data_IF_092275040543
#
_entry.id   IF_092275040543
#
_cell.length_a   1.000
_cell.length_b   1.000
_cell.length_c   1.000
_cell.angle_alpha   90.00
_cell.angle_beta   90.00
_cell.angle_gamma   90.00
#
_symmetry.space_group_name_H-M   'P 1'
#
loop_
_entity.id
_entity.type
_entity.pdbx_description
1 polymer ?
#
# COMPACT_ATOMS: atom_id res chain seq x y z
N UNK A 1 24.18 -22.26 -5.86
CA UNK A 1 25.85 -21.90 -6.00
C UNK A 1 26.27 -20.41 -6.48
N UNK A 2 26.20 -20.65 -7.94
CA UNK A 2 26.58 -19.27 -8.88
C UNK A 2 26.06 -18.07 -8.64
N UNK A 3 24.48 -18.26 -8.12
CA UNK A 3 24.37 -17.11 -7.70
C UNK A 3 24.49 -15.97 -6.77
N UNK A 4 25.08 -16.93 -5.57
CA UNK A 4 25.53 -16.55 -4.26
C UNK A 4 27.29 -15.94 -4.35
N UNK A 5 27.50 -16.61 -5.61
CA UNK A 5 29.34 -15.79 -5.84
C UNK A 5 29.52 -14.88 -6.07
N UNK A 6 28.17 -14.72 -7.21
CA UNK A 6 28.12 -13.52 -8.12
C UNK A 6 27.11 -12.04 -7.50
N UNK A 7 26.29 -12.42 -6.21
CA UNK A 7 26.22 -11.18 -5.83
C UNK A 7 27.14 -10.91 -4.43
N UNK A 8 27.77 -12.14 -3.85
CA UNK A 8 29.10 -11.84 -2.97
C UNK A 8 30.08 -11.04 -3.49
N UNK A 9 30.62 -11.00 -4.99
CA UNK A 9 31.54 -10.60 -5.29
C UNK A 9 31.31 -9.26 -5.11
N UNK A 10 32.96 -8.40 -4.82
CA UNK A 10 33.02 -6.95 -4.77
C UNK A 10 33.21 -6.31 -6.35
N UNK A 11 32.36 -5.36 -6.73
CA UNK A 11 32.47 -4.84 -8.01
C UNK A 11 33.58 -3.85 -8.18
N UNK A 12 34.77 -4.55 -9.16
CA UNK A 12 36.05 -4.27 -9.61
C UNK A 12 35.38 -2.84 -10.31
N UNK A 13 36.12 -1.72 -10.68
CA UNK A 13 35.76 -0.56 -11.48
C UNK A 13 35.58 -0.32 -12.56
N UNK A 14 36.35 -1.41 -13.24
CA UNK A 14 36.25 -1.77 -14.74
C UNK A 14 35.61 -3.09 -15.31
N UNK A 15 34.69 -3.17 -14.22
CA UNK A 15 33.51 -4.67 -14.53
C UNK A 15 32.63 -4.64 -15.39
N UNK A 16 32.37 -4.93 -16.53
CA UNK A 16 31.51 -4.55 -17.20
C UNK A 16 29.92 -4.79 -16.82
N UNK A 17 28.95 -3.93 -16.92
CA UNK A 17 27.52 -3.81 -16.30
C UNK A 17 27.03 -5.59 -16.11
N UNK A 18 26.62 -5.36 -14.92
CA UNK A 18 25.94 -7.27 -15.24
C UNK A 18 25.03 -7.23 -15.53
N UNK A 19 25.43 -8.57 -16.75
CA UNK A 19 24.51 -9.39 -17.79
C UNK A 19 23.17 -9.21 -16.95
N UNK A 20 22.41 -8.20 -17.18
CA UNK A 20 21.00 -7.81 -16.60
C UNK A 20 20.12 -9.10 -16.90
N UNK A 21 20.69 -9.75 -17.83
CA UNK A 21 19.69 -10.98 -18.58
C UNK A 21 20.19 -11.97 -18.16
N UNK A 22 21.33 -12.29 -18.04
CA UNK A 22 21.95 -13.57 -17.10
C UNK A 22 21.70 -13.37 -15.84
N UNK A 23 21.59 -12.36 -15.06
CA UNK A 23 21.29 -12.73 -13.76
C UNK A 23 19.87 -12.78 -13.31
N UNK A 24 18.44 -12.22 -14.09
CA UNK A 24 17.42 -12.51 -14.42
C UNK A 24 17.07 -13.80 -14.21
N UNK A 25 17.86 -14.46 -15.32
CA UNK A 25 18.28 -16.08 -15.73
C UNK A 25 18.43 -17.07 -14.34
N UNK A 26 19.20 -16.81 -13.76
CA UNK A 26 19.80 -17.16 -12.62
C UNK A 26 18.92 -16.90 -11.49
N UNK A 27 18.34 -15.81 -11.39
CA UNK A 27 17.52 -15.57 -10.40
C UNK A 27 16.24 -16.71 -10.36
N UNK A 28 15.53 -16.39 -11.95
CA UNK A 28 14.62 -17.41 -12.47
C UNK A 28 14.54 -19.14 -12.15
N UNK A 29 15.71 -19.65 -12.15
CA UNK A 29 16.73 -20.81 -11.85
C UNK A 29 16.46 -20.82 -10.64
N UNK A 30 17.19 -20.04 -9.73
CA UNK A 30 17.13 -20.03 -8.48
C UNK A 30 15.69 -20.45 -7.67
N UNK A 31 14.58 -19.69 -8.02
CA UNK A 31 13.70 -19.27 -7.97
C UNK A 31 12.67 -20.41 -8.27
N UNK A 32 12.77 -21.73 -8.86
CA UNK A 32 12.32 -22.82 -9.52
C UNK A 32 13.19 -24.05 -8.97
N UNK A 33 14.09 -23.74 -8.37
CA UNK A 33 14.76 -24.64 -7.23
C UNK A 33 14.45 -24.71 -5.71
N UNK A 34 13.43 -23.66 -5.17
CA UNK A 34 13.13 -23.45 -3.98
C UNK A 34 12.06 -23.81 -4.13
N UNK A 35 11.23 -24.02 -5.16
CA UNK A 35 9.93 -23.80 -5.07
C UNK A 35 9.31 -25.56 -5.59
N UNK A 36 10.80 -26.38 -5.62
CA UNK A 36 10.63 -27.49 -5.64
C UNK A 36 10.56 -28.53 -3.88
N UNK A 37 11.34 -27.67 -3.57
CA UNK A 37 11.51 -28.06 -1.86
C UNK A 37 9.87 -28.75 -0.87
N UNK A 38 9.71 -29.35 -0.52
CA UNK A 38 8.45 -29.82 0.15
C UNK A 38 8.23 -28.17 1.12
N UNK A 39 7.09 -28.16 1.08
CA UNK A 39 6.46 -26.65 1.83
C UNK A 39 7.06 -25.36 0.95
N UNK A 40 7.98 -25.61 -0.16
CA UNK A 40 7.97 -23.86 -0.46
C UNK A 40 7.11 -23.54 -2.22
N UNK A 41 6.09 -24.64 -2.05
CA UNK A 41 6.12 -24.68 -3.75
C UNK A 41 5.52 -22.69 -4.11
N UNK A 42 4.88 -22.42 -2.84
CA UNK A 42 4.42 -20.63 -3.10
C UNK A 42 5.66 -19.65 -2.83
N UNK A 43 6.96 -20.16 -2.94
CA UNK A 43 8.30 -19.05 -2.74
C UNK A 43 8.04 -18.69 -3.95
N UNK A 44 7.78 -16.87 -2.93
CA UNK A 44 7.96 -15.56 -3.66
C UNK A 44 7.12 -15.59 -4.92
N UNK A 45 6.04 -16.56 -4.43
CA UNK A 45 5.14 -15.84 -5.42
C UNK A 45 4.05 -15.30 -4.57
N UNK A 46 2.91 -14.51 -5.26
CA UNK A 46 2.20 -13.90 -4.47
C UNK A 46 0.77 -14.94 -3.34
N UNK A 47 0.61 -14.63 -2.65
CA UNK A 47 -0.63 -15.73 -2.15
C UNK A 47 -2.12 -15.60 -2.74
N UNK A 48 -2.44 -17.19 -2.27
CA UNK A 48 -3.29 -17.06 -3.69
C UNK A 48 -4.73 -16.67 -3.19
N UNK A 49 -5.96 -16.25 -4.08
CA UNK A 49 -7.16 -15.20 -3.33
C UNK A 49 -7.75 -15.67 -2.10
N UNK A 50 -7.88 -17.36 -2.03
CA UNK A 50 -8.18 -17.65 -0.81
C UNK A 50 -7.66 -17.75 0.37
N UNK A 51 -6.16 -17.61 0.15
CA UNK A 51 -5.35 -17.78 1.28
C UNK A 51 -5.49 -16.00 1.98
N UNK A 52 -5.52 -15.06 0.69
CA UNK A 52 -6.04 -13.40 1.30
C UNK A 52 -6.85 -13.36 1.87
N UNK A 53 -8.27 -14.11 1.37
CA UNK A 53 -9.43 -14.14 2.10
C UNK A 53 -9.68 -14.57 3.72
N UNK A 54 -8.99 -15.63 3.95
CA UNK A 54 -8.78 -16.22 4.87
C UNK A 54 -7.91 -15.08 5.73
N UNK A 55 -6.97 -14.15 5.36
CA UNK A 55 -6.80 -13.44 6.17
C UNK A 55 -7.59 -12.10 6.76
N UNK A 56 -8.49 -12.04 5.73
CA UNK A 56 -9.78 -11.16 5.98
C UNK A 56 -10.36 -11.00 7.48
N UNK A 57 -10.76 -12.77 7.63
CA UNK A 57 -11.17 -13.22 9.08
C UNK A 57 -10.79 -12.30 10.36
N UNK A 58 -9.12 -11.13 10.30
CA UNK A 58 -9.18 -10.52 11.15
C UNK A 58 -9.32 -9.20 10.93
N UNK A 59 -10.60 -9.25 9.99
CA UNK A 59 -10.92 -7.84 9.42
C UNK A 59 -10.85 -7.69 8.04
N UNK A 60 -11.80 -6.46 7.72
CA UNK A 60 -11.51 -5.98 6.10
C UNK A 60 -9.24 -5.22 5.90
N UNK A 61 -9.09 -5.66 4.70
CA UNK A 61 -8.27 -5.33 4.04
C UNK A 61 -8.45 -4.32 2.75
N UNK A 62 -7.96 -2.98 2.78
CA UNK A 62 -8.05 -2.02 2.22
C UNK A 62 -6.88 -1.55 1.65
N UNK A 63 -6.97 -1.43 -0.13
CA UNK A 63 -5.91 -1.14 -0.57
C UNK A 63 -6.33 -0.35 -1.18
N UNK A 64 -5.49 1.17 -2.05
CA UNK A 64 -6.04 2.31 -2.94
C UNK A 64 -4.93 1.81 -3.95
N UNK A 65 -5.88 2.17 -5.45
CA UNK A 65 -5.47 2.73 -6.42
C UNK A 65 -5.51 3.72 -7.08
N UNK A 66 -4.47 4.35 -7.45
CA UNK A 66 -4.58 5.88 -8.17
C UNK A 66 -4.69 5.79 -9.52
N UNK A 67 -4.94 5.70 -10.63
CA UNK A 67 -4.74 5.69 -11.91
C UNK A 67 -6.10 6.94 -12.62
N UNK A 68 -6.18 6.61 -13.55
CA UNK A 68 -7.23 7.03 -14.59
C UNK A 68 -8.58 7.07 -13.49
N UNK A 69 -8.80 6.60 -12.62
CA UNK A 69 -9.76 6.42 -11.86
C UNK A 69 -9.72 6.04 -10.41
N UNK A 70 -9.65 6.67 -9.37
CA UNK A 70 -9.44 6.42 -7.47
C UNK A 70 -10.66 4.98 -7.46
N UNK A 71 -9.86 4.25 -7.07
CA UNK A 71 -10.69 2.81 -6.67
C UNK A 71 -9.97 2.64 -5.25
N UNK A 72 -10.73 1.46 -4.37
CA UNK A 72 -10.45 0.81 -2.93
C UNK A 72 -10.74 -0.48 -3.41
N UNK A 73 -9.99 -1.00 -3.31
CA UNK A 73 -10.46 -2.76 -3.29
C UNK A 73 -10.30 -3.03 -2.10
N UNK A 74 -11.78 -3.94 -1.43
CA UNK A 74 -11.64 -3.98 -0.52
C UNK A 74 -11.46 -5.43 -0.15
N UNK A 75 -10.89 -5.91 0.31
CA UNK A 75 -11.08 -7.97 0.55
C UNK A 75 -11.52 -7.80 2.11
N UNK A 76 -12.31 -8.86 2.04
CA UNK A 76 -13.60 -9.29 2.78
C UNK A 76 -13.74 -11.17 3.13
N UNK A 77 -13.82 -11.38 4.10
CA UNK A 77 -14.08 -13.34 4.09
C UNK A 77 -15.11 -13.52 2.57
N UNK A 78 -15.91 -12.72 2.32
CA UNK A 78 -16.74 -12.75 1.38
C UNK A 78 -16.00 -12.46 -0.10
N UNK A 79 -15.62 -11.89 -0.17
CA UNK A 79 -14.62 -11.78 -1.27
C UNK A 79 -13.98 -10.17 -1.52
N UNK A 80 -13.51 -9.83 -2.69
CA UNK A 80 -12.76 -8.70 -3.04
C UNK A 80 -13.62 -8.24 -3.95
N UNK A 81 -14.30 -7.29 -3.29
CA UNK A 81 -14.85 -5.91 -4.34
C UNK A 81 -14.58 -4.75 -4.55
N UNK A 82 -14.42 -4.22 -5.63
CA UNK A 82 -13.83 -2.79 -6.08
C UNK A 82 -14.51 -1.65 -5.79
N UNK A 83 -13.89 -0.54 -4.89
CA UNK A 83 -15.04 0.67 -4.42
C UNK A 83 -14.61 1.79 -5.62
N UNK A 84 -14.83 2.28 -6.57
CA UNK A 84 -14.88 3.32 -6.99
C UNK A 84 -14.75 4.56 -5.85
N UNK A 85 -13.66 5.66 -6.29
CA UNK A 85 -13.44 6.64 -5.07
C UNK A 85 -13.41 7.99 -6.20
N UNK A 86 -14.47 8.42 -6.72
CA UNK A 86 -14.62 9.58 -7.81
C UNK A 86 -13.82 11.10 -7.51
N UNK A 87 -13.48 11.01 -6.29
CA UNK A 87 -12.80 12.61 -5.29
C UNK A 87 -11.51 12.35 -5.52
N UNK A 88 -11.08 10.69 -5.53
CA UNK A 88 -9.65 10.49 -5.69
C UNK A 88 -8.84 10.40 -7.02
N UNK A 89 -8.67 11.26 -7.42
CA UNK A 89 -7.95 11.66 -8.90
C UNK A 89 -6.74 11.62 -8.52
N UNK A 90 -5.85 10.86 -9.69
CA UNK A 90 -4.21 11.45 -9.92
C UNK A 90 -3.83 13.28 -9.68
N UNK A 91 -4.39 13.96 -10.27
CA UNK A 91 -4.52 15.45 -9.98
C UNK A 91 -4.90 16.15 -8.67
N UNK A 92 -6.23 15.79 -7.88
CA UNK A 92 -6.28 16.21 -6.97
C UNK A 92 -5.49 15.38 -5.50
N UNK A 93 -4.84 14.11 -5.79
CA UNK A 93 -3.86 13.53 -4.82
C UNK A 93 -2.40 14.60 -5.19
N UNK A 94 -2.04 14.72 -6.23
CA UNK A 94 -1.18 15.94 -6.25
C UNK A 94 -1.05 17.36 -5.77
N UNK A 95 -2.31 17.83 -5.80
CA UNK A 95 -2.51 18.99 -5.18
C UNK A 95 -2.58 18.81 -3.98
N UNK A 96 -3.37 18.18 -3.28
CA UNK A 96 -2.93 17.60 -1.75
C UNK A 96 -1.94 17.33 -1.13
N UNK A 97 -0.79 16.16 -1.49
CA UNK A 97 0.23 15.78 -1.39
C UNK A 97 1.15 17.33 -1.55
N UNK A 98 1.10 17.83 -2.15
CA UNK A 98 2.11 19.16 -2.57
C UNK A 98 1.35 20.33 -1.44
N UNK A 99 0.39 20.49 -1.01
CA UNK A 99 -0.15 21.22 -0.10
C UNK A 99 0.23 20.73 1.52
N UNK A 100 -0.23 19.13 1.53
CA UNK A 100 0.63 18.73 2.87
C UNK A 100 1.93 19.09 3.09
N UNK A 101 2.94 18.84 2.03
CA UNK A 101 4.33 19.12 2.39
C UNK A 101 4.71 20.63 2.57
N UNK A 102 4.21 21.47 1.84
CA UNK A 102 4.34 22.91 2.26
C UNK A 102 3.68 22.90 3.71
N UNK A 103 2.27 22.55 4.38
CA UNK A 103 1.95 22.58 5.37
C UNK A 103 3.03 22.22 6.55
N UNK A 104 3.01 21.28 6.44
CA UNK A 104 4.17 20.36 7.64
C UNK A 104 5.46 21.11 7.43
N UNK A 105 5.93 21.28 6.57
CA UNK A 105 7.19 22.33 6.93
C UNK A 105 7.53 23.25 7.93
N UNK A 106 6.06 24.31 7.20
CA UNK A 106 5.69 25.92 8.17
C UNK A 106 5.27 25.25 9.36
N UNK A 107 4.73 24.02 9.45
CA UNK A 107 4.06 24.12 10.87
C UNK A 107 5.23 23.70 11.81
N UNK A 108 6.41 23.14 11.08
CA UNK A 108 7.92 23.04 12.24
C UNK A 108 8.72 23.65 12.10
N UNK A 109 8.34 25.24 11.63
CA UNK A 109 9.18 27.02 11.13
C UNK A 109 8.63 27.57 12.38
N UNK A 110 9.12 27.73 13.13
CA UNK A 110 9.11 29.25 13.85
C UNK A 110 8.72 29.89 13.57
N UNK A 111 9.96 30.39 12.66
CA UNK A 111 9.44 31.68 11.64
C UNK A 111 7.70 31.87 11.18
N UNK A 112 7.47 30.92 10.64
CA UNK A 112 6.24 30.66 9.60
C UNK A 112 5.04 30.85 10.31
N UNK A 113 3.87 31.25 9.73
CA UNK A 113 2.59 31.55 10.35
C UNK A 113 1.71 29.87 10.62
N UNK A 114 2.19 28.79 12.50
CA UNK A 114 2.49 27.92 12.48
C UNK A 114 0.18 27.44 12.60
N UNK A 115 -0.53 28.09 13.00
CA UNK A 115 -1.34 28.38 13.00
C UNK A 115 -2.30 28.01 11.40
N UNK A 116 -1.93 28.93 10.59
CA UNK A 116 -2.43 29.17 9.02
C UNK A 116 -1.96 27.40 8.23
N UNK A 117 -0.41 26.93 8.76
CA UNK A 117 -0.31 26.05 8.38
C UNK A 117 -0.92 24.63 9.07
N UNK A 118 -0.93 24.56 10.20
CA UNK A 118 -1.87 24.10 10.80
C UNK A 118 -3.04 23.86 10.60
N UNK A 119 -4.21 24.98 9.92
CA UNK A 119 -5.39 24.40 9.33
C UNK A 119 -5.48 24.27 7.72
N UNK A 120 -4.35 24.17 7.46
CA UNK A 120 -4.11 23.42 5.82
C UNK A 120 -3.98 21.78 5.83
N UNK A 121 -3.09 21.84 6.73
CA UNK A 121 -3.05 20.14 7.08
C UNK A 121 -4.41 19.39 7.57
N UNK A 122 -5.25 20.57 8.93
CA UNK A 122 -6.70 19.64 8.63
C UNK A 122 -7.52 20.12 7.10
N UNK A 123 -7.22 20.28 6.46
CA UNK A 123 -8.16 20.83 5.10
C UNK A 123 -7.81 19.48 4.79
N UNK A 124 -6.10 18.86 4.58
CA UNK A 124 -6.28 17.92 4.14
C UNK A 124 -6.69 16.54 4.15
N UNK A 125 -6.82 16.60 5.72
CA UNK A 125 -6.89 15.05 6.45
C UNK A 125 -8.41 15.52 5.89
N UNK A 126 -9.30 16.37 6.41
CA UNK A 126 -10.49 16.20 5.80
C UNK A 126 -11.26 16.05 4.24
N UNK A 127 -10.23 16.31 3.61
CA UNK A 127 -10.15 15.86 2.55
C UNK A 127 -10.01 14.10 1.73
N UNK A 128 -9.02 14.09 2.91
CA UNK A 128 -8.94 12.34 3.18
C UNK A 128 -9.91 11.58 3.24
N UNK A 129 -10.48 11.90 4.58
CA UNK A 129 -11.63 11.60 4.88
C UNK A 129 -12.85 11.26 4.00
N UNK A 130 -13.38 12.39 3.64
CA UNK A 130 -14.73 12.42 2.04
C UNK A 130 -14.40 11.66 1.05
N UNK A 131 -12.80 11.80 0.77
CA UNK A 131 -12.33 11.48 -0.73
C UNK A 131 -12.38 9.44 -0.41
N UNK A 132 -11.76 9.10 1.13
CA UNK A 132 -11.42 7.93 0.70
C UNK A 132 -12.03 7.28 2.15
N UNK A 133 -11.42 7.72 3.42
CA UNK A 133 -11.85 7.08 4.68
C UNK A 133 -13.37 7.04 4.95
N UNK A 134 -14.60 7.94 4.73
CA UNK A 134 -15.74 7.87 4.97
C UNK A 134 -16.44 7.07 3.82
N UNK A 135 -16.42 6.93 2.20
CA UNK A 135 -16.71 6.19 1.34
C UNK A 135 -16.62 4.49 1.64
N UNK A 136 -15.17 4.37 2.37
CA UNK A 136 -14.35 2.99 2.29
C UNK A 136 -15.14 2.23 3.62
N UNK A 137 -15.89 3.06 4.79
CA UNK A 137 -16.50 2.67 6.37
C UNK A 137 -17.83 2.51 5.89
N UNK A 138 -18.34 3.41 4.87
CA UNK A 138 -19.66 3.25 4.17
C UNK A 138 -19.76 2.30 3.78
N UNK A 139 -19.14 1.57 2.94
CA UNK A 139 -19.11 0.30 2.07
C UNK A 139 -18.96 -0.63 3.17
N UNK A 140 -18.54 -0.61 3.99
CA UNK A 140 -18.05 -1.96 5.38
C UNK A 140 -18.91 -1.94 6.21
N UNK A 141 -19.99 -0.99 5.90
CA UNK A 141 -21.38 -0.87 7.23
C UNK A 141 -21.30 -0.25 8.29
N UNK A 142 -19.78 0.31 8.21
CA UNK A 142 -18.85 0.71 9.66
C UNK A 142 -19.51 2.35 9.50
N UNK A 143 -20.78 2.47 10.53
CA UNK A 143 -21.29 3.78 10.18
C UNK A 143 -21.74 4.45 11.84
N UNK A 144 -21.72 3.30 13.05
CA UNK A 144 -22.67 3.58 13.59
C UNK A 144 -20.98 3.27 15.20
N UNK A 145 -21.38 3.94 16.35
CA UNK A 145 -20.56 3.38 17.24
C UNK A 145 -21.26 2.24 18.04
N UNK A 146 -20.60 1.11 18.38
CA UNK A 146 -20.67 -0.03 18.25
C UNK A 146 -21.37 0.14 20.13
N UNK A 147 -22.67 -1.01 20.20
CA UNK A 147 -23.13 -0.56 21.61
C UNK A 147 -22.04 -0.91 22.41
N UNK A 148 -22.68 -0.30 23.81
CA UNK A 148 -21.89 0.01 25.33
C UNK A 148 -21.20 -1.68 25.64
N UNK A 149 -20.01 -1.64 25.56
CA UNK A 149 -19.29 -2.66 25.87
C UNK A 149 -18.67 -3.82 24.70
N UNK A 150 -19.43 -3.72 23.81
CA UNK A 150 -19.09 -4.14 22.54
C UNK A 150 -17.83 -3.83 21.65
N UNK A 151 -16.71 -5.02 21.29
CA UNK A 151 -15.81 -4.52 20.85
C UNK A 151 -15.66 -3.81 19.63
N UNK A 152 -14.92 -2.83 19.10
CA UNK A 152 -14.99 -2.48 17.59
C UNK A 152 -14.61 -3.03 16.83
N UNK A 153 -14.81 -2.49 15.28
CA UNK A 153 -14.48 -3.61 14.33
C UNK A 153 -13.36 -3.50 14.01
N UNK A 154 -12.50 -3.86 13.77
CA UNK A 154 -11.01 -3.92 12.90
C UNK A 154 -10.95 -3.62 11.88
N UNK A 155 -10.08 -3.29 11.13
CA UNK A 155 -9.98 -2.58 9.61
C UNK A 155 -8.39 -2.50 9.40
N UNK A 156 -8.05 -3.18 8.18
CA UNK A 156 -6.83 -3.15 8.05
C UNK A 156 -6.21 -1.82 6.69
N UNK A 157 -5.80 -0.63 6.84
CA UNK A 157 -5.61 0.11 5.80
C UNK A 157 -3.88 -0.36 5.55
N UNK A 158 -3.87 -1.04 3.88
CA UNK A 158 -2.95 -1.55 3.25
C UNK A 158 -2.87 -0.38 1.94
N UNK A 159 -2.16 0.91 2.32
CA UNK A 159 -2.26 2.14 1.48
C UNK A 159 -0.97 1.72 0.22
N UNK A 160 -0.17 0.62 0.84
CA UNK A 160 1.21 0.52 0.02
C UNK A 160 0.73 -0.44 -1.32
N UNK A 161 1.26 0.49 -2.83
CA UNK A 161 0.96 0.31 -3.77
C UNK A 161 1.73 1.06 -4.76
N UNK A 162 3.38 0.51 -5.48
CA UNK A 162 4.01 1.79 -5.91
C UNK A 162 3.84 2.64 -6.57
#
# INVERSE_FOLDING_TARGET
AALRELLDREPAPDDPRPDRVGVATALTATLREIRRTPGFAGFALPPDVEELRAEAAHGPIVTLTVGTRGTALLLTEAGITALPLPRLTAPAVIDQVNAFHVALREAADPAADRVAAQQVLLDVLAWLWDAVAGPVLDALGYRETPADGASWPRLWWAPGGY
#
